data_IF_200615008449
#
_entry.id   IF_200615008449
#
_cell.length_a   1.000
_cell.length_b   1.000
_cell.length_c   1.000
_cell.angle_alpha   90.00
_cell.angle_beta   90.00
_cell.angle_gamma   90.00
#
_symmetry.space_group_name_H-M   'P 1'
#
loop_
_entity.id
_entity.type
_entity.pdbx_description
1 polymer ?
#
# COMPACT_ATOMS: atom_id res chain seq x y z
N UNK A 1 -9.38 14.20 47.37
CA UNK A 1 -9.62 13.98 46.28
C UNK A 1 -8.93 13.95 45.15
N UNK A 2 -8.13 13.21 44.12
CA UNK A 2 -7.84 13.61 42.90
C UNK A 2 -7.27 12.44 42.34
N UNK A 3 -8.68 11.68 41.86
CA UNK A 3 -8.95 10.54 40.63
C UNK A 3 -8.05 10.38 39.36
N UNK A 4 -6.87 10.19 39.10
CA UNK A 4 -5.97 10.76 37.54
C UNK A 4 -6.93 9.60 37.17
N UNK A 5 -7.66 9.87 36.64
CA UNK A 5 -8.31 8.72 35.00
C UNK A 5 -6.81 8.99 33.90
N UNK A 6 -5.98 7.97 34.00
CA UNK A 6 -5.44 8.05 32.77
C UNK A 6 -6.34 6.87 31.84
N UNK A 7 -7.05 7.38 30.91
CA UNK A 7 -7.72 6.67 30.10
C UNK A 7 -6.65 5.72 29.14
N UNK A 8 -6.40 4.96 29.17
CA UNK A 8 -5.94 3.71 28.80
C UNK A 8 -6.46 3.48 27.29
N UNK A 9 -6.71 4.12 26.24
CA UNK A 9 -7.14 3.93 24.90
C UNK A 9 -6.28 2.76 24.54
N UNK A 10 -6.99 1.75 24.74
CA UNK A 10 -6.82 0.50 24.75
C UNK A 10 -7.14 0.45 22.87
N UNK A 11 -5.96 1.09 21.85
CA UNK A 11 -5.80 0.28 21.05
C UNK A 11 -5.79 -1.06 20.61
N UNK A 12 -7.49 -1.26 20.17
CA UNK A 12 -7.30 -2.63 19.71
C UNK A 12 -7.46 -2.81 18.19
N UNK A 13 -6.22 -3.85 18.21
CA UNK A 13 -5.39 -4.05 16.93
C UNK A 13 -6.55 -4.63 16.12
N UNK A 14 -7.30 -3.92 15.72
CA UNK A 14 -8.74 -4.49 14.56
C UNK A 14 -8.01 -4.14 13.32
N UNK A 15 -7.88 -5.18 12.65
CA UNK A 15 -7.25 -4.90 11.28
C UNK A 15 -8.95 -4.14 10.40
N UNK A 16 -8.21 -3.32 9.39
CA UNK A 16 -9.25 -2.63 8.82
C UNK A 16 -9.80 -3.09 7.42
N UNK A 17 -11.08 -2.23 7.40
CA UNK A 17 -11.59 -2.72 5.96
C UNK A 17 -10.71 -2.48 4.91
N UNK A 18 -10.82 -3.22 3.75
CA UNK A 18 -10.39 -2.72 2.76
C UNK A 18 -11.40 -2.16 1.72
N UNK A 19 -10.96 -1.10 1.21
CA UNK A 19 -11.86 -0.04 0.04
C UNK A 19 -11.05 -0.48 -1.25
N UNK A 20 -11.78 -1.30 -1.70
CA UNK A 20 -11.43 -1.92 -3.32
C UNK A 20 -11.72 -0.14 -4.30
N UNK A 21 -11.19 -0.60 -5.56
CA UNK A 21 -11.46 0.73 -6.16
C UNK A 21 -13.00 0.55 -7.31
N UNK A 22 -13.57 -0.25 -6.81
CA UNK A 22 -15.14 0.11 -6.84
C UNK A 22 -15.86 0.65 -6.50
N UNK A 23 -14.97 0.54 -4.71
CA UNK A 23 -16.08 1.66 -3.54
C UNK A 23 -16.59 0.56 -2.80
N UNK A 24 -16.13 -0.85 -3.43
CA UNK A 24 -16.40 -2.22 -2.70
C UNK A 24 -15.69 -2.32 -1.02
N UNK A 25 -16.14 -2.15 0.02
CA UNK A 25 -15.10 -3.07 1.44
C UNK A 25 -15.36 -4.24 1.39
N UNK A 26 -14.42 -5.01 1.97
CA UNK A 26 -14.03 -6.17 2.38
C UNK A 26 -13.25 -5.99 3.86
N UNK A 27 -13.19 -6.95 3.94
CA UNK A 27 -12.70 -7.42 5.72
C UNK A 27 -10.94 -7.56 5.35
N UNK A 28 -9.89 -6.90 5.43
CA UNK A 28 -8.71 -7.60 5.22
C UNK A 28 -8.35 -9.04 5.43
N UNK A 29 -7.77 -9.62 4.18
CA UNK A 29 -7.67 -10.97 4.38
C UNK A 29 -6.09 -11.39 3.93
N UNK A 30 -5.19 -11.71 4.85
CA UNK A 30 -3.95 -11.92 4.78
C UNK A 30 -3.46 -12.90 3.52
N UNK A 31 -4.46 -13.81 3.50
CA UNK A 31 -4.51 -15.10 2.53
C UNK A 31 -4.02 -14.09 0.97
N UNK A 32 -4.92 -13.22 0.80
CA UNK A 32 -4.27 -12.38 -0.62
C UNK A 32 -3.48 -11.71 -0.39
N UNK A 33 -2.78 -11.51 0.55
CA UNK A 33 -1.39 -10.69 0.10
C UNK A 33 -0.45 -11.93 0.33
N UNK A 34 -0.55 -12.77 0.89
CA UNK A 34 0.50 -13.67 0.87
C UNK A 34 0.75 -14.63 -0.76
N UNK A 35 -0.82 -14.77 -1.03
CA UNK A 35 -0.61 -15.03 -2.51
C UNK A 35 -0.48 -14.01 -3.39
N UNK A 36 -0.44 -13.13 -3.49
CA UNK A 36 0.50 -11.47 -4.35
C UNK A 36 1.90 -11.95 -4.11
N UNK A 37 2.36 -11.92 -2.64
CA UNK A 37 3.73 -12.05 -2.55
C UNK A 37 4.39 -13.72 -3.46
N UNK A 38 3.57 -14.45 -2.76
CA UNK A 38 4.08 -16.04 -3.46
C UNK A 38 4.43 -16.00 -4.81
N UNK A 39 3.16 -15.19 -5.59
CA UNK A 39 3.34 -15.01 -7.06
C UNK A 39 4.20 -14.33 -7.59
N UNK A 40 4.35 -13.22 -7.20
CA UNK A 40 5.87 -11.86 -7.31
C UNK A 40 7.30 -12.72 -7.01
N UNK A 41 7.11 -13.23 -6.05
CA UNK A 41 8.50 -14.46 -5.58
C UNK A 41 8.63 -15.94 -6.12
N UNK A 42 7.61 -15.98 -7.54
CA UNK A 42 7.99 -17.64 -8.03
C UNK A 42 9.28 -17.40 -8.81
N UNK A 43 9.72 -18.54 -8.36
CA UNK A 43 11.42 -19.09 -8.86
C UNK A 43 12.60 -18.26 -8.05
N UNK A 44 12.25 -17.39 -7.39
CA UNK A 44 13.14 -16.60 -6.49
C UNK A 44 13.81 -16.97 -5.41
N UNK A 45 15.28 -17.07 -4.42
CA UNK A 45 15.68 -17.15 -3.77
C UNK A 45 14.50 -16.82 -2.51
N UNK A 46 13.80 -16.52 -2.11
CA UNK A 46 12.59 -15.89 -1.14
C UNK A 46 11.97 -17.49 -0.37
N UNK A 47 12.50 -17.57 0.53
CA UNK A 47 11.55 -18.55 1.57
C UNK A 47 10.10 -18.33 1.92
N UNK A 48 9.07 -19.32 2.16
CA UNK A 48 7.74 -18.97 2.59
C UNK A 48 7.61 -18.47 3.87
N UNK A 49 8.68 -18.60 4.78
CA UNK A 49 8.80 -17.91 5.78
C UNK A 49 8.99 -16.70 5.96
N UNK A 50 10.36 -16.03 5.06
CA UNK A 50 10.55 -14.39 4.84
C UNK A 50 8.95 -13.99 4.16
N UNK A 51 8.16 -14.81 2.73
CA UNK A 51 7.05 -14.25 2.68
C UNK A 51 6.14 -13.82 3.72
N UNK A 52 5.78 -14.93 4.76
CA UNK A 52 4.97 -15.06 6.13
C UNK A 52 5.40 -13.68 6.90
N UNK A 53 6.77 -13.40 6.98
CA UNK A 53 7.40 -12.32 7.93
C UNK A 53 6.95 -10.96 7.10
N UNK A 54 6.83 -11.10 6.02
CA UNK A 54 6.62 -9.59 5.10
C UNK A 54 5.07 -9.38 5.12
N UNK A 55 4.46 -10.06 5.24
CA UNK A 55 3.23 -10.33 5.55
C UNK A 55 2.63 -9.49 7.12
N UNK A 56 3.50 -10.11 8.18
CA UNK A 56 3.35 -10.05 9.24
C UNK A 56 3.64 -7.99 9.40
N UNK A 57 4.63 -7.91 8.59
CA UNK A 57 5.10 -6.25 8.27
C UNK A 57 4.22 -5.64 7.88
N UNK A 58 3.17 -6.28 7.01
CA UNK A 58 2.00 -5.10 6.29
C UNK A 58 1.06 -5.24 7.17
N UNK A 59 0.84 -6.14 7.90
CA UNK A 59 -0.46 -6.10 9.41
C UNK A 59 -0.05 -5.22 10.49
N UNK A 60 1.11 -5.09 10.77
CA UNK A 60 1.70 -4.47 12.25
C UNK A 60 1.73 -3.04 11.25
N UNK A 61 1.99 -2.71 9.70
CA UNK A 61 1.77 -1.04 9.37
C UNK A 61 0.42 -0.72 9.00
N UNK A 62 -0.63 -1.69 9.21
CA UNK A 62 -2.13 -1.27 8.69
C UNK A 62 -2.32 -1.17 10.08
N UNK A 63 -2.27 -1.80 11.22
CA UNK A 63 -2.28 -1.85 12.53
C UNK A 63 -2.23 -0.53 13.36
N UNK A 64 -0.53 -0.17 12.92
CA UNK A 64 0.41 0.91 13.41
C UNK A 64 -0.59 2.37 13.09
N UNK A 65 -1.43 2.46 11.85
CA UNK A 65 -2.10 3.42 11.08
C UNK A 65 -3.28 3.52 12.17
N UNK A 66 -4.18 2.86 12.89
CA UNK A 66 -5.49 2.92 13.97
C UNK A 66 -6.42 3.23 12.75
N UNK A 67 -6.35 2.98 10.85
CA UNK A 67 -7.41 3.46 10.32
C UNK A 67 -8.73 2.24 10.56
N UNK A 68 -9.82 2.94 10.26
CA UNK A 68 -10.52 1.67 10.13
C UNK A 68 -10.95 1.41 9.00
N UNK A 69 -10.44 1.98 8.05
CA UNK A 69 -10.87 1.71 6.54
C UNK A 69 -9.35 2.07 5.51
N UNK A 70 -8.87 1.18 4.82
CA UNK A 70 -7.81 1.37 4.11
C UNK A 70 -7.86 0.75 3.06
N UNK A 71 -7.53 2.00 1.55
CA UNK A 71 -7.86 1.76 0.50
C UNK A 71 -6.62 0.20 -0.12
N UNK A 72 -7.05 -0.24 -1.08
CA UNK A 72 -6.40 -1.44 -1.01
C UNK A 72 -5.32 -0.91 -2.13
N UNK A 73 -5.07 0.20 -2.36
CA UNK A 73 -4.07 1.03 -3.12
C UNK A 73 -2.72 0.90 -1.79
N UNK A 74 -3.18 1.56 -0.68
CA UNK A 74 -2.42 1.60 0.14
C UNK A 74 -1.63 0.35 0.87
N UNK A 75 -2.61 -0.92 0.20
CA UNK A 75 -1.80 -1.75 0.72
C UNK A 75 -0.92 -2.54 0.12
N UNK A 76 -1.27 -2.15 -1.31
CA UNK A 76 -0.29 -2.77 -2.80
C UNK A 76 0.86 -1.79 -2.93
N UNK A 77 0.90 -0.68 -2.18
CA UNK A 77 2.06 0.08 -1.79
C UNK A 77 3.00 -0.44 -0.57
N UNK A 78 2.21 -0.70 0.07
CA UNK A 78 3.21 -1.45 0.87
C UNK A 78 3.92 -2.64 0.55
N UNK A 79 3.06 -3.52 0.05
CA UNK A 79 3.68 -4.29 -0.82
C UNK A 79 5.01 -4.28 -1.47
N UNK A 80 4.80 -3.41 -2.08
CA UNK A 80 5.76 -2.87 -3.17
C UNK A 80 7.05 -2.84 -2.52
N UNK A 81 7.15 -1.96 -1.56
CA UNK A 81 7.86 -1.38 -0.46
C UNK A 81 8.55 -2.05 0.08
N UNK A 82 8.10 -3.32 0.74
CA UNK A 82 8.62 -4.12 1.19
C UNK A 82 9.31 -5.24 0.17
N UNK A 83 8.64 -5.29 -1.15
CA UNK A 83 9.50 -6.34 -2.14
C UNK A 83 11.08 -5.16 -2.79
N UNK A 84 10.96 -4.18 -2.71
CA UNK A 84 11.67 -3.46 -3.54
C UNK A 84 13.10 -3.26 -2.91
N UNK A 85 12.80 -3.94 -0.91
CA UNK A 85 13.50 -3.83 -0.22
C UNK A 85 14.17 -5.60 -0.51
N UNK A 86 13.46 -6.51 -0.15
CA UNK A 86 13.54 -8.08 -0.72
C UNK A 86 13.84 -8.37 -1.84
N UNK A 87 13.75 -8.23 -3.19
CA UNK A 87 14.01 -8.85 -4.07
C UNK A 87 13.30 -7.60 -5.96
N UNK A 88 14.64 -7.28 -6.25
CA UNK A 88 14.25 -6.58 -7.14
C UNK A 88 13.29 -6.96 -8.14
N UNK A 89 13.90 -8.14 -8.63
CA UNK A 89 13.13 -8.81 -9.87
C UNK A 89 11.54 -9.50 -9.32
N UNK A 90 11.05 -9.61 -7.82
CA UNK A 90 10.32 -9.61 -7.70
C UNK A 90 8.89 -8.60 -7.52
N UNK A 91 9.54 -7.48 -7.27
CA UNK A 91 9.02 -6.33 -6.76
C UNK A 91 8.61 -5.42 -8.49
N UNK A 92 9.82 -6.19 -9.45
CA UNK A 92 8.71 -5.23 -10.75
C UNK A 92 8.03 -6.26 -11.87
N UNK A 93 7.55 -7.84 -10.97
CA UNK A 93 6.73 -8.52 -11.39
C UNK A 93 5.57 -8.02 -10.46
N UNK A 94 5.62 -7.71 -9.52
CA UNK A 94 4.20 -7.33 -8.81
C UNK A 94 3.78 -6.32 -9.35
N UNK A 95 4.95 -5.11 -9.51
CA UNK A 95 4.61 -3.90 -10.34
C UNK A 95 3.92 -3.68 -11.38
N UNK A 96 4.47 -4.89 -12.33
CA UNK A 96 3.63 -5.06 -13.76
C UNK A 96 1.81 -5.50 -13.58
N UNK A 97 1.48 -5.81 -12.37
CA UNK A 97 0.18 -6.04 -12.26
C UNK A 97 -0.71 -5.31 -11.75
N UNK A 98 0.40 -4.29 -10.44
CA UNK A 98 -0.35 -3.64 -9.52
C UNK A 98 -0.48 -2.28 -10.15
N UNK A 99 0.58 -1.66 -11.23
CA UNK A 99 0.05 -0.60 -11.92
C UNK A 99 -0.51 -0.24 -13.33
N UNK A 100 -0.54 0.92 -13.74
CA UNK A 100 -1.94 0.68 -14.64
C UNK A 100 -1.39 1.57 -15.87
N UNK A 101 -1.14 1.39 -17.34
CA UNK A 101 -1.06 1.72 -18.11
C UNK A 101 -0.70 3.06 -18.52
N UNK A 102 -0.82 4.11 -17.51
CA UNK A 102 -0.45 5.09 -17.31
C UNK A 102 0.65 5.36 -16.34
N UNK A 103 1.06 4.73 -15.29
CA UNK A 103 1.87 4.88 -14.90
C UNK A 103 3.68 4.03 -15.26
N UNK A 104 2.90 3.66 -16.70
CA UNK A 104 4.37 2.64 -17.15
C UNK A 104 5.46 3.59 -17.50
N UNK A 105 5.21 4.89 -17.91
CA UNK A 105 6.06 6.11 -17.98
C UNK A 105 7.30 5.65 -16.48
N UNK A 106 6.96 6.61 -15.73
CA UNK A 106 7.37 6.69 -14.49
C UNK A 106 7.63 5.23 -13.91
N UNK A 107 6.71 4.20 -14.24
CA UNK A 107 7.28 2.55 -13.95
C UNK A 107 8.58 2.75 -14.70
N UNK A 108 9.21 2.88 -16.19
CA UNK A 108 10.13 2.54 -16.70
C UNK A 108 11.13 3.54 -16.21
N UNK A 109 10.84 4.54 -15.56
CA UNK A 109 12.30 5.52 -15.21
C UNK A 109 12.47 5.22 -14.07
N UNK A 110 11.82 4.47 -12.74
CA UNK A 110 11.98 3.89 -11.78
C UNK A 110 12.76 2.75 -11.83
N UNK A 111 12.50 2.01 -12.63
CA UNK A 111 13.17 0.75 -13.39
C UNK A 111 14.57 1.01 -13.76
N UNK A 112 14.79 1.77 -14.83
CA UNK A 112 16.12 2.03 -15.44
C UNK A 112 16.76 2.69 -14.01
N UNK A 113 16.60 3.25 -12.69
CA UNK A 113 17.14 4.00 -11.87
C UNK A 113 17.64 2.70 -11.06
N UNK A 114 16.84 1.26 -10.63
CA UNK A 114 17.11 0.33 -10.23
C UNK A 114 18.28 -0.10 -11.08
N UNK A 115 18.21 -0.49 -12.67
CA UNK A 115 19.33 -1.59 -13.21
C UNK A 115 20.38 -0.48 -13.31
N UNK A 116 20.51 1.00 -13.00
CA UNK A 116 21.27 1.60 -13.88
C UNK A 116 22.81 1.59 -12.36
N UNK A 117 22.41 0.85 -10.68
CA UNK A 117 22.85 0.97 -10.06
C UNK A 117 22.47 2.06 -8.96
N UNK A 118 21.71 3.41 -9.71
CA UNK A 118 21.81 4.68 -8.96
C UNK A 118 20.33 4.98 -7.65
N UNK A 119 19.77 3.55 -8.32
CA UNK A 119 18.60 3.31 -7.31
C UNK A 119 18.89 3.61 -5.79
N UNK A 120 18.76 4.50 -4.95
CA UNK A 120 19.00 4.54 -3.37
C UNK A 120 17.75 5.16 -2.98
N UNK A 121 16.56 5.68 -3.72
CA UNK A 121 15.39 5.98 -3.45
C UNK A 121 14.30 5.06 -3.26
N UNK A 122 13.61 5.22 -2.02
CA UNK A 122 12.41 4.10 -1.95
C UNK A 122 11.42 5.08 -2.66
N UNK A 123 10.83 4.11 -4.00
CA UNK A 123 9.33 4.49 -4.68
C UNK A 123 8.58 5.59 -3.80
N UNK A 124 8.46 6.66 -4.32
CA UNK A 124 7.49 7.20 -3.49
C UNK A 124 5.74 7.46 -4.23
N UNK A 125 4.83 6.97 -3.09
CA UNK A 125 3.08 6.64 -3.91
C UNK A 125 3.02 7.93 -4.58
N UNK A 126 2.51 7.46 -5.71
CA UNK A 126 2.04 7.93 -7.02
C UNK A 126 0.78 8.69 -6.57
N UNK A 127 1.15 10.29 -6.03
CA UNK A 127 0.20 11.27 -5.63
C UNK A 127 -1.00 11.16 -7.07
N UNK A 128 -1.82 10.65 -6.58
CA UNK A 128 -3.35 10.63 -7.54
C UNK A 128 -3.72 12.22 -7.61
N UNK A 129 -3.39 13.05 -8.72
CA UNK A 129 -4.14 14.31 -8.57
C UNK A 129 -5.29 14.21 -8.75
N UNK A 130 -5.95 14.07 -7.79
CA UNK A 130 -7.58 14.75 -7.64
C UNK A 130 -7.86 16.04 -7.04
N UNK A 131 -8.08 17.02 -7.49
CA UNK A 131 -9.53 17.27 -7.61
C UNK A 131 -9.25 19.07 -8.00
N UNK A 132 -10.29 18.76 -9.36
CA UNK A 132 -10.50 20.10 -9.27
C UNK A 132 -11.15 20.67 -8.97
N UNK A 133 -11.33 22.33 -8.29
CA UNK A 133 -12.09 23.02 -7.22
C UNK A 133 -13.12 23.23 -8.82
N UNK A 134 -14.70 22.43 -8.18
CA UNK A 134 -15.81 22.49 -8.46
C UNK A 134 -16.18 23.92 -7.95
N UNK A 135 -16.39 24.88 -9.10
CA UNK A 135 -16.78 25.93 -8.77
C UNK A 135 -18.14 26.23 -8.73
N UNK A 136 -18.21 26.69 -7.13
CA UNK A 136 -19.98 26.53 -6.90
C UNK A 136 -20.22 28.31 -6.98
N UNK A 137 -21.59 28.36 -7.42
CA UNK A 137 -22.41 29.86 -7.34
C UNK A 137 -22.14 31.15 -7.66
N UNK A 138 -22.46 31.57 -8.61
CA UNK A 138 -23.42 32.99 -8.40
C UNK A 138 -24.55 32.93 -9.38
N UNK A 139 -25.98 32.56 -8.66
CA UNK A 139 -27.27 32.69 -8.86
C UNK A 139 -27.35 34.30 -8.23
N UNK A 140 -27.99 35.61 -8.70
CA UNK A 140 -28.59 36.27 -8.00
C UNK A 140 -28.96 37.10 -9.48
N UNK A 141 -30.64 36.68 -8.87
CA UNK A 141 -31.82 37.57 -8.44
C UNK A 141 -31.16 39.26 -8.55
N UNK A 142 -31.45 39.86 -9.80
CA UNK A 142 -32.11 40.53 -10.19
C UNK A 142 -32.97 41.02 -11.08
#
# INVERSE_FOLDING_TARGET
CERRFTTYERVEEIMPLVVKKDGRREAYDRMKVVAGLTKACQKRPVSITTIEEVADRIEQFLQTRGEKEISGAVIGEEVMRQLYDLDKVAYVRFASVYRSFQDLDAFMHELKELVDGRGNRKPQPTRRRSDSPTRARSRAHD
#
